data_IF_325212474769
#
_entry.id   IF_325212474769
#
_cell.length_a   1.000
_cell.length_b   1.000
_cell.length_c   1.000
_cell.angle_alpha   90.00
_cell.angle_beta   90.00
_cell.angle_gamma   90.00
#
_symmetry.space_group_name_H-M   'P 1'
#
loop_
_entity.id
_entity.type
_entity.pdbx_description
1 polymer ?
#
# COMPACT_ATOMS: atom_id res chain seq x y z
N UNK A 1 -12.74 25.32 1.07
CA UNK A 1 -11.84 24.70 1.71
C UNK A 1 -10.29 24.78 1.65
N UNK A 2 -9.51 24.53 3.12
CA UNK A 2 -8.37 24.60 2.82
C UNK A 2 -7.53 23.43 2.31
N UNK A 3 -6.30 23.82 1.25
CA UNK A 3 -5.47 22.91 1.11
C UNK A 3 -4.59 22.98 1.48
N UNK A 4 -3.90 21.89 2.53
CA UNK A 4 -2.90 21.99 2.99
C UNK A 4 -1.79 20.24 2.60
N UNK A 5 -0.23 20.97 2.44
CA UNK A 5 0.54 20.07 2.28
C UNK A 5 1.55 19.73 3.79
N UNK A 6 1.32 18.54 4.15
CA UNK A 6 1.69 18.34 5.32
C UNK A 6 2.26 16.85 5.21
N UNK A 7 3.27 16.50 6.16
CA UNK A 7 4.06 15.55 6.24
C UNK A 7 3.12 14.41 6.46
N UNK A 8 3.23 13.01 5.98
CA UNK A 8 1.75 11.92 6.00
C UNK A 8 1.85 11.60 7.84
N UNK A 9 2.72 11.65 8.63
CA UNK A 9 2.80 11.43 10.19
C UNK A 9 1.89 12.66 10.71
N UNK A 10 1.97 13.80 10.41
CA UNK A 10 1.14 15.19 10.14
C UNK A 10 -0.66 14.79 10.05
N UNK A 11 -0.59 14.54 8.91
CA UNK A 11 -1.72 14.45 7.98
C UNK A 11 -2.47 12.77 9.08
N UNK A 12 -1.75 11.93 9.48
CA UNK A 12 -2.31 10.79 10.08
C UNK A 12 -2.84 11.57 11.57
N UNK A 13 -2.60 11.89 11.89
CA UNK A 13 -2.38 13.13 13.85
C UNK A 13 -3.73 13.60 13.54
N UNK A 14 -3.72 14.78 12.60
CA UNK A 14 -4.22 16.07 12.05
C UNK A 14 -5.77 14.97 11.84
N UNK A 15 -6.00 14.06 11.25
CA UNK A 15 -7.23 13.29 11.04
C UNK A 15 -8.13 12.23 12.38
N UNK A 16 -7.14 11.72 12.98
CA UNK A 16 -7.24 11.45 14.35
C UNK A 16 -7.75 12.69 14.95
N UNK A 17 -7.51 13.87 15.01
CA UNK A 17 -7.66 15.01 15.95
C UNK A 17 -8.98 15.59 15.41
N UNK A 18 -9.36 15.42 14.04
CA UNK A 18 -10.84 16.17 13.54
C UNK A 18 -10.39 17.31 13.17
N UNK A 19 -8.86 17.64 12.65
CA UNK A 19 -8.60 18.94 12.69
C UNK A 19 -8.52 18.84 11.38
N UNK A 20 -8.44 18.05 10.16
CA UNK A 20 -8.85 17.74 8.58
C UNK A 20 -9.91 16.92 8.70
N UNK A 21 -10.41 17.00 7.56
CA UNK A 21 -12.05 16.08 7.30
C UNK A 21 -11.46 14.98 6.09
N UNK A 22 -10.71 15.22 5.41
CA UNK A 22 -10.38 14.28 4.56
C UNK A 22 -8.48 14.49 4.15
N UNK A 23 -8.00 12.95 3.31
CA UNK A 23 -6.46 13.06 3.21
C UNK A 23 -6.53 12.26 2.16
N UNK A 24 -5.50 12.37 1.39
CA UNK A 24 -5.02 12.00 0.35
C UNK A 24 -3.31 11.01 0.41
N UNK A 25 -3.65 9.46 0.67
CA UNK A 25 -2.48 8.94 1.42
C UNK A 25 -2.25 7.92 0.18
N UNK A 26 -0.89 7.44 0.66
CA UNK A 26 -0.57 5.88 -0.07
C UNK A 26 -0.32 4.74 1.44
N UNK A 27 -0.61 3.36 0.97
CA UNK A 27 0.01 2.66 1.63
C UNK A 27 1.19 2.56 2.13
N UNK A 28 1.74 2.18 3.56
CA UNK A 28 0.55 1.17 4.13
C UNK A 28 -0.30 2.29 5.71
N UNK A 29 -0.03 3.51 4.88
CA UNK A 29 -0.54 4.66 6.08
C UNK A 29 -1.79 4.70 6.17
N UNK A 30 -2.49 4.45 4.99
CA UNK A 30 -4.03 3.99 4.77
C UNK A 30 -4.39 3.05 5.41
N UNK A 31 -3.67 1.73 5.43
CA UNK A 31 -4.20 0.48 6.22
C UNK A 31 -4.10 0.63 7.82
N UNK A 32 -3.47 1.61 8.18
CA UNK A 32 -2.69 1.62 9.48
C UNK A 32 -4.08 2.75 10.49
N UNK A 33 -4.18 3.94 9.26
CA UNK A 33 -5.27 4.98 10.01
C UNK A 33 -6.63 4.48 9.61
N UNK A 34 -6.96 3.43 8.84
CA UNK A 34 -8.59 3.15 7.95
C UNK A 34 -9.29 2.12 8.96
N UNK A 35 -10.59 2.17 8.50
CA UNK A 35 -11.67 1.29 9.41
C UNK A 35 -11.64 -0.37 9.39
N UNK A 36 -10.95 -0.67 8.02
CA UNK A 36 -10.93 -2.30 7.56
C UNK A 36 -9.68 -2.95 8.40
N UNK A 37 -8.67 -2.43 8.52
CA UNK A 37 -7.74 -2.88 9.26
C UNK A 37 -7.08 -2.57 10.30
N UNK A 38 -7.26 -1.21 10.28
CA UNK A 38 -6.38 -0.02 11.10
C UNK A 38 -6.85 0.36 12.65
N UNK A 39 -6.70 1.80 12.84
CA UNK A 39 -6.97 2.10 13.91
C UNK A 39 -8.41 2.76 13.84
N UNK A 40 -9.45 3.16 12.71
CA UNK A 40 -10.49 3.31 12.61
C UNK A 40 -10.93 4.70 12.89
N UNK A 41 -9.56 5.28 12.42
CA UNK A 41 -9.51 6.87 12.62
C UNK A 41 -10.02 7.49 11.48
N UNK A 42 -10.34 7.03 10.17
CA UNK A 42 -10.70 7.29 9.13
C UNK A 42 -11.18 6.00 8.33
N UNK A 43 -12.17 6.92 7.30
CA UNK A 43 -13.45 5.64 6.76
C UNK A 43 -12.27 5.93 5.01
N UNK A 44 -12.21 4.65 4.68
CA UNK A 44 -11.10 5.04 3.22
C UNK A 44 -12.99 4.99 2.16
N UNK A 45 -12.60 6.04 1.47
CA UNK A 45 -13.58 6.82 0.56
C UNK A 45 -13.64 6.54 -1.09
N UNK A 46 -12.37 6.14 -1.33
CA UNK A 46 -12.09 6.19 -2.94
C UNK A 46 -10.32 5.17 -2.73
N UNK A 47 -10.43 4.44 -3.69
CA UNK A 47 -9.26 4.19 -3.81
C UNK A 47 -8.86 4.10 -5.54
N UNK A 48 -7.35 4.37 -6.01
CA UNK A 48 -7.23 4.06 -7.97
C UNK A 48 -7.78 2.96 -8.31
N UNK A 49 -8.03 1.74 -7.73
CA UNK A 49 -9.24 0.48 -8.25
C UNK A 49 -10.33 1.38 -8.36
N UNK A 50 -11.14 2.27 -8.03
CA UNK A 50 -12.53 2.73 -7.74
C UNK A 50 -12.55 3.39 -9.57
N UNK A 51 -11.43 3.36 -9.98
CA UNK A 51 -11.37 4.61 -11.26
C UNK A 51 -10.64 3.79 -12.49
N UNK A 52 -10.46 2.65 -11.90
CA UNK A 52 -9.82 1.51 -12.87
C UNK A 52 -8.00 1.90 -12.74
N UNK A 53 -7.19 2.85 -12.09
CA UNK A 53 -6.02 3.22 -12.06
C UNK A 53 -5.18 2.12 -11.00
N UNK A 54 -4.35 1.59 -11.84
CA UNK A 54 -3.68 0.30 -10.96
C UNK A 54 -2.92 0.96 -10.50
N UNK A 55 -1.71 0.96 -9.26
CA UNK A 55 -1.07 1.60 -8.49
C UNK A 55 0.16 1.42 -9.61
N UNK A 56 1.44 2.95 -9.35
CA UNK A 56 1.91 3.99 -9.72
C UNK A 56 3.09 3.84 -9.35
N UNK A 57 3.78 2.62 -9.15
CA UNK A 57 5.25 2.44 -8.84
C UNK A 57 6.26 2.56 -9.99
N UNK A 58 7.44 3.73 -10.04
CA UNK A 58 8.39 3.95 -10.89
C UNK A 58 9.83 3.72 -10.29
N UNK A 59 10.61 3.32 -11.42
CA UNK A 59 11.93 3.15 -10.69
C UNK A 59 12.36 4.14 -11.45
N UNK A 60 13.29 5.17 -10.93
CA UNK A 60 14.09 6.42 -11.33
C UNK A 60 15.52 6.14 -11.42
N UNK A 61 16.47 6.38 -12.31
CA UNK A 61 17.49 5.78 -12.33
C UNK A 61 18.25 7.49 -13.01
N UNK A 62 19.48 7.88 -12.19
CA UNK A 62 19.88 9.17 -12.89
C UNK A 62 20.72 8.80 -14.18
N UNK A 63 20.03 9.35 -15.51
CA UNK A 63 21.15 9.35 -16.80
C UNK A 63 22.37 9.03 -16.95
N UNK A 64 23.33 9.91 -16.46
CA UNK A 64 24.87 9.72 -16.13
C UNK A 64 25.38 8.16 -15.78
N UNK A 65 24.06 7.44 -14.64
CA UNK A 65 24.69 6.74 -14.09
C UNK A 65 24.44 5.35 -14.80
N UNK A 66 23.37 5.02 -15.88
CA UNK A 66 22.41 4.05 -16.58
C UNK A 66 23.58 4.84 -18.15
N UNK A 67 24.28 5.28 -18.34
CA UNK A 67 24.97 5.83 -19.93
C UNK A 67 26.43 5.02 -18.94
N UNK A 68 27.13 5.35 -17.56
CA UNK A 68 28.11 4.63 -17.00
C UNK A 68 27.90 3.51 -17.02
N UNK A 69 27.15 2.88 -16.32
CA UNK A 69 26.75 1.34 -15.49
C UNK A 69 25.25 0.55 -16.13
N UNK A 70 25.62 0.14 -17.74
CA UNK A 70 24.14 -0.26 -17.93
C UNK A 70 24.14 -1.64 -18.01
N UNK A 71 25.79 -2.38 -17.06
CA UNK A 71 25.63 -3.76 -16.78
C UNK A 71 24.87 -3.37 -15.35
N UNK A 72 25.09 -3.01 -14.42
CA UNK A 72 24.00 -2.87 -13.17
C UNK A 72 22.83 -1.94 -13.48
N UNK A 73 22.34 -1.52 -13.92
CA UNK A 73 21.00 -0.74 -14.53
C UNK A 73 19.80 -2.45 -14.86
N UNK A 74 20.83 -3.36 -16.46
CA UNK A 74 20.26 -4.59 -16.47
C UNK A 74 19.97 -5.29 -15.20
N UNK A 75 20.98 -5.50 -14.39
CA UNK A 75 20.64 -6.53 -13.14
C UNK A 75 19.72 -5.84 -12.06
N UNK A 76 20.09 -4.84 -11.89
CA UNK A 76 18.75 -4.01 -10.88
C UNK A 76 17.31 -4.38 -11.52
N UNK A 77 17.13 -4.14 -12.77
CA UNK A 77 15.37 -4.57 -13.29
C UNK A 77 15.63 -5.75 -13.39
N UNK A 78 15.96 -6.80 -13.71
CA UNK A 78 15.97 -8.20 -13.36
C UNK A 78 15.77 -8.52 -11.94
N UNK A 79 16.71 -8.22 -10.85
CA UNK A 79 16.05 -8.67 -9.69
C UNK A 79 15.27 -7.57 -9.41
N UNK A 80 14.64 -6.73 -9.61
CA UNK A 80 13.32 -6.11 -9.55
C UNK A 80 11.99 -7.38 -9.85
N UNK A 81 12.60 -6.79 -11.12
CA UNK A 81 11.20 -8.65 -12.31
C UNK A 81 11.05 -9.64 -11.26
N UNK A 82 12.48 -10.24 -10.50
CA UNK A 82 12.24 -11.17 -9.73
C UNK A 82 11.29 -10.93 -8.23
N UNK A 83 11.74 -9.76 -7.93
CA UNK A 83 11.45 -9.39 -6.52
C UNK A 83 9.97 -8.86 -6.58
N UNK A 84 9.34 -8.72 -7.82
CA UNK A 84 7.88 -8.50 -7.69
C UNK A 84 7.01 -10.08 -8.05
N UNK A 85 7.97 -11.31 -8.97
CA UNK A 85 7.12 -12.16 -9.11
C UNK A 85 7.01 -12.79 -7.79
N UNK A 86 8.04 -12.58 -6.55
CA UNK A 86 7.77 -13.24 -5.40
C UNK A 86 6.89 -12.73 -4.67
N UNK A 87 6.74 -11.41 -4.90
CA UNK A 87 5.71 -10.46 -3.91
C UNK A 87 4.17 -11.09 -4.37
N UNK A 88 4.12 -11.23 -6.09
CA UNK A 88 3.10 -11.38 -6.10
C UNK A 88 1.91 -13.02 -6.07
N UNK A 89 3.20 -14.10 -5.47
CA UNK A 89 2.81 -15.08 -5.57
C UNK A 89 1.93 -15.45 -4.06
N UNK A 90 0.63 -15.79 -3.87
CA UNK A 90 -0.07 -16.29 -3.09
C UNK A 90 1.07 -17.08 -1.99
N UNK A 91 1.92 -18.03 -2.41
CA UNK A 91 2.50 -18.81 -1.45
C UNK A 91 3.09 -17.85 -0.87
N UNK A 92 4.02 -16.71 -0.96
CA UNK A 92 5.01 -15.97 -0.04
C UNK A 92 4.32 -14.88 0.62
N UNK A 93 2.77 -14.64 0.23
CA UNK A 93 1.86 -13.08 0.54
C UNK A 93 2.92 -13.30 2.70
N UNK A 94 1.91 -14.32 3.36
CA UNK A 94 2.41 -14.30 4.69
C UNK A 94 4.10 -13.58 5.04
N UNK A 95 5.24 -13.98 4.73
CA UNK A 95 6.43 -13.71 4.45
C UNK A 95 6.99 -12.52 3.89
N UNK A 96 6.55 -12.26 3.06
CA UNK A 96 6.11 -10.71 2.46
C UNK A 96 5.63 -9.78 3.40
N UNK A 97 4.44 -9.72 3.87
CA UNK A 97 4.10 -9.18 5.00
C UNK A 97 4.50 -8.64 6.38
N UNK A 98 5.44 -10.47 6.85
CA UNK A 98 6.26 -9.79 7.57
C UNK A 98 7.56 -9.36 7.88
N UNK A 99 8.02 -9.60 6.81
CA UNK A 99 8.92 -8.42 6.13
C UNK A 99 8.74 -6.98 6.04
N UNK A 100 7.51 -6.92 5.63
CA UNK A 100 7.12 -5.31 5.90
C UNK A 100 6.89 -4.68 6.60
N UNK A 101 5.91 -5.42 7.81
CA UNK A 101 6.04 -5.38 9.37
C UNK A 101 7.74 -5.05 10.01
N UNK A 102 8.32 -5.54 9.02
CA UNK A 102 9.78 -5.73 10.34
C UNK A 102 10.72 -4.29 9.78
N UNK A 103 9.82 -3.73 8.49
CA UNK A 103 10.87 -2.40 8.34
C UNK A 103 9.52 -1.16 8.48
N UNK A 104 8.27 -1.38 8.54
CA UNK A 104 7.33 -0.03 9.20
C UNK A 104 6.99 -0.28 10.42
N UNK A 105 7.20 0.64 11.33
CA UNK A 105 6.96 0.55 12.53
C UNK A 105 5.16 1.09 12.82
N UNK A 106 4.46 0.74 13.89
CA UNK A 106 3.45 0.99 14.07
C UNK A 106 2.00 0.13 13.30
N UNK A 107 2.62 -0.65 12.35
CA UNK A 107 1.79 -1.79 11.50
C UNK A 107 1.65 -2.82 12.22
N UNK A 108 0.53 -3.60 11.77
CA UNK A 108 0.30 -5.04 12.04
C UNK A 108 0.68 -6.28 10.81
N UNK A 109 0.88 -7.24 10.52
CA UNK A 109 1.44 -8.41 9.98
C UNK A 109 0.09 -8.15 8.72
N UNK A 110 -1.59 -8.22 9.14
CA UNK A 110 -2.82 -8.00 8.39
C UNK A 110 -2.50 -6.64 8.16
N UNK A 111 -2.29 -5.33 8.71
CA UNK A 111 -2.07 -4.22 8.15
C UNK A 111 -1.13 -4.18 6.85
N UNK A 112 -0.11 -4.60 7.15
CA UNK A 112 0.93 -4.89 6.15
C UNK A 112 0.65 -5.91 4.67
N UNK A 113 -0.32 -7.05 5.03
CA UNK A 113 -0.84 -7.88 3.98
C UNK A 113 -1.91 -6.45 3.54
N UNK A 114 -2.52 -6.30 3.83
CA UNK A 114 -3.95 -5.37 3.21
C UNK A 114 -2.97 -4.44 2.69
N UNK A 115 -2.31 -3.91 3.03
CA UNK A 115 -1.59 -2.98 2.35
C UNK A 115 -1.17 -3.29 0.91
N UNK A 116 -0.42 -4.39 0.88
CA UNK A 116 -0.03 -4.91 -0.86
C UNK A 116 -1.31 -6.01 -1.68
N UNK A 117 -1.96 -6.40 -0.76
CA UNK A 117 -2.50 -7.26 -1.29
C UNK A 117 -4.49 -7.26 -1.46
N UNK A 118 -4.84 -6.35 -0.60
CA UNK A 118 -6.63 -6.24 -0.58
C UNK A 118 -7.38 -5.67 -1.77
N UNK A 119 -6.42 -5.13 -2.76
CA UNK A 119 -7.16 -5.13 -3.57
C UNK A 119 -7.28 -6.09 -5.13
N UNK A 120 -6.52 -6.99 -4.69
CA UNK A 120 -6.80 -8.13 -5.32
C UNK A 120 -7.49 -9.46 -4.63
N UNK A 121 -7.24 -9.22 -3.61
CA UNK A 121 -7.83 -10.45 -2.57
C UNK A 121 -9.36 -10.20 -2.39
N UNK A 122 -10.18 -9.38 -2.67
CA UNK A 122 -11.21 -8.87 -2.06
C UNK A 122 -12.42 -8.19 -3.55
N UNK A 123 -13.02 -9.23 -4.19
CA UNK A 123 -14.31 -8.56 -4.78
C UNK A 123 -15.31 -8.48 -3.85
N UNK A 124 -15.44 -8.68 -2.50
CA UNK A 124 -16.55 -8.90 -1.47
C UNK A 124 -16.37 -7.58 -0.87
N UNK A 125 -14.89 -7.26 0.01
CA UNK A 125 -14.53 -6.04 0.54
C UNK A 125 -15.57 -5.16 0.06
N UNK A 126 -15.75 -4.53 -1.09
CA UNK A 126 -16.10 -3.32 -2.01
C UNK A 126 -17.62 -3.60 -2.57
N UNK A 127 -18.24 -4.65 -1.82
CA UNK A 127 -19.84 -4.84 -2.51
C UNK A 127 -20.83 -5.35 -1.09
N UNK A 128 -20.27 -6.25 -0.47
CA UNK A 128 -20.89 -6.43 0.86
C UNK A 128 -20.46 -6.65 2.23
N UNK A 129 -21.33 -6.58 3.08
CA UNK A 129 -21.04 -6.43 4.40
C UNK A 129 -19.89 -7.82 4.78
N UNK A 130 -18.99 -7.55 5.74
CA UNK A 130 -18.04 -8.67 6.28
C UNK A 130 -18.50 -9.55 6.49
N UNK A 131 -19.31 -9.56 6.89
CA UNK A 131 -20.38 -11.18 7.51
C UNK A 131 -20.61 -12.02 6.67
N UNK A 132 -20.46 -12.03 5.37
CA UNK A 132 -20.94 -12.27 3.65
C UNK A 132 -19.51 -13.48 3.21
N UNK A 133 -18.43 -12.87 3.40
CA UNK A 133 -17.12 -13.01 2.84
C UNK A 133 -16.89 -14.35 3.59
N UNK A 134 -17.29 -15.76 2.52
CA UNK A 134 -16.48 -16.97 2.79
C UNK A 134 -15.13 -16.75 2.26
N UNK A 135 -14.08 -17.24 2.88
CA UNK A 135 -12.67 -17.12 2.17
C UNK A 135 -12.76 -18.18 0.82
N UNK A 136 -11.98 -17.64 -0.09
CA UNK A 136 -11.91 -18.91 -0.71
C UNK A 136 -11.28 -19.48 -0.69
N UNK A 137 -11.46 -20.90 -1.30
CA UNK A 137 -10.43 -22.01 -0.75
C UNK A 137 -9.15 -22.40 -1.53
#
# INVERSE_FOLDING_TARGET
AAILNQSIEVIATNLRQGKIDGAVLWEPSVSRIGDIVGEGSGRIVATGHTFGIWDAGAIAMREDFMKARPDIVEAWLKTELEAQRYVIDPQNWTKVAEFVKSQTAGITVPMAWFSIYAIRACKCCWRKPMSTCTRPR
#
